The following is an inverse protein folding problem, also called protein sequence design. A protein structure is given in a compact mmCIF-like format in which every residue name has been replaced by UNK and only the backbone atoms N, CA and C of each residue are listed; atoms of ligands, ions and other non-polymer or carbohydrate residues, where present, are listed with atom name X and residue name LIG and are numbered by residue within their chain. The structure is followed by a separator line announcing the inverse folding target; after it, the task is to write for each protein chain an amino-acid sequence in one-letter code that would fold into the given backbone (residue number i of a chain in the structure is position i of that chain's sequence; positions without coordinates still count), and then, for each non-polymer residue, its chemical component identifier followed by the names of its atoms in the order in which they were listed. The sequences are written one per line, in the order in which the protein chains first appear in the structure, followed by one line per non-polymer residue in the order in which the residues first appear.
data_IF_192520469529
#
_entry.id   IF_192520469529
#
_cell.length_a   1.000
_cell.length_b   1.000
_cell.length_c   1.000
_cell.angle_alpha   90.00
_cell.angle_beta   90.00
_cell.angle_gamma   90.00
#
_symmetry.space_group_name_H-M   'P 1'
#
loop_
_entity.id
_entity.type
_entity.pdbx_description
1 polymer ?
#
# COMPACT_ATOMS: atom_id res chain seq x y z
N UNK A 1 -66.64 -34.77 -44.12
CA UNK A 1 -66.53 -33.19 -44.75
C UNK A 1 -64.63 -33.24 -45.19
N UNK A 2 -65.20 -33.05 -46.76
CA UNK A 2 -65.57 -31.76 -47.39
C UNK A 2 -64.89 -30.45 -47.22
N UNK A 3 -63.55 -30.03 -47.81
CA UNK A 3 -64.00 -29.68 -49.61
C UNK A 3 -62.73 -29.17 -49.55
N UNK A 4 -61.92 -29.37 -50.71
CA UNK A 4 -60.91 -28.84 -51.90
C UNK A 4 -59.68 -27.67 -51.68
N UNK A 5 -59.04 -28.20 -52.54
CA UNK A 5 -57.61 -27.68 -53.32
C UNK A 5 -57.98 -26.46 -53.83
N UNK A 6 -57.66 -25.74 -55.03
CA UNK A 6 -56.90 -25.65 -55.63
C UNK A 6 -55.48 -24.14 -55.09
N UNK A 7 -54.17 -23.77 -56.07
CA UNK A 7 -53.98 -22.88 -56.85
C UNK A 7 -52.68 -22.60 -56.83
N UNK A 8 -52.03 -22.46 -58.03
CA UNK A 8 -50.92 -22.26 -58.44
C UNK A 8 -50.82 -20.68 -58.96
N UNK A 9 -49.71 -19.63 -58.62
CA UNK A 9 -49.57 -18.77 -59.29
C UNK A 9 -48.00 -18.54 -59.39
N UNK A 10 -47.45 -18.20 -60.52
CA UNK A 10 -46.22 -17.92 -61.30
C UNK A 10 -46.28 -16.85 -61.07
N UNK A 11 -44.80 -15.72 -61.30
CA UNK A 11 -44.65 -14.58 -61.92
C UNK A 11 -44.43 -13.42 -60.44
N UNK A 12 -43.33 -12.77 -61.15
CA UNK A 12 -42.13 -12.17 -61.60
C UNK A 12 -41.10 -11.55 -61.80
N UNK A 13 -39.98 -11.60 -61.03
CA UNK A 13 -38.80 -10.58 -61.64
C UNK A 13 -38.59 -9.01 -60.37
N UNK A 14 -37.41 -9.44 -59.60
CA UNK A 14 -36.72 -8.09 -59.25
C UNK A 14 -35.15 -8.48 -58.97
N UNK A 15 -34.53 -8.01 -59.95
CA UNK A 15 -32.96 -8.27 -59.93
C UNK A 15 -32.69 -6.70 -59.60
N UNK A 16 -31.91 -6.64 -58.52
CA UNK A 16 -31.25 -5.24 -57.59
C UNK A 16 -30.52 -5.98 -56.19
N UNK A 17 -29.11 -5.98 -56.07
CA UNK A 17 -28.17 -5.50 -56.06
C UNK A 17 -26.96 -5.90 -55.61
N UNK A 18 -25.90 -5.91 -55.76
CA UNK A 18 -24.41 -6.04 -54.84
C UNK A 18 -24.31 -5.44 -53.94
N UNK A 19 -24.70 -5.43 -52.86
CA UNK A 19 -23.76 -4.35 -51.95
C UNK A 19 -22.64 -4.78 -50.47
N UNK A 20 -21.33 -5.79 -50.66
CA UNK A 20 -20.83 -5.40 -49.86
C UNK A 20 -20.82 -4.47 -49.08
N UNK A 21 -21.08 -4.99 -47.29
CA UNK A 21 -20.59 -4.22 -46.01
C UNK A 21 -19.86 -5.06 -45.76
N UNK A 22 -18.13 -5.34 -45.60
CA UNK A 22 -17.48 -6.05 -44.67
C UNK A 22 -16.95 -4.22 -43.84
N UNK A 23 -16.68 -4.63 -42.52
CA UNK A 23 -16.41 -3.37 -41.25
C UNK A 23 -17.14 -2.93 -40.90
N UNK A 24 -17.23 -2.61 -39.56
CA UNK A 24 -16.08 -3.47 -38.69
C UNK A 24 -16.79 -3.84 -36.72
N UNK A 25 -15.56 -4.80 -36.92
CA UNK A 25 -14.88 -5.67 -35.61
C UNK A 25 -14.40 -4.23 -34.78
N UNK A 26 -14.94 -3.79 -33.45
CA UNK A 26 -14.51 -3.15 -32.95
C UNK A 26 -13.37 -3.48 -32.18
N UNK A 27 -12.40 -3.88 -32.96
CA UNK A 27 -10.69 -4.46 -32.53
C UNK A 27 -10.91 -2.90 -31.88
N UNK A 28 -9.95 -3.32 -30.57
CA UNK A 28 -10.63 -2.19 -29.36
C UNK A 28 -9.37 -0.93 -30.08
N UNK A 29 -10.33 0.09 -29.62
CA UNK A 29 -9.43 1.15 -29.86
C UNK A 29 -8.37 1.16 -28.97
N UNK A 30 -6.91 1.23 -29.64
CA UNK A 30 -5.66 1.11 -28.81
C UNK A 30 -5.73 2.60 -27.38
N UNK A 31 -6.14 2.32 -26.68
CA UNK A 31 -6.19 3.66 -25.74
C UNK A 31 -5.23 4.63 -25.95
N UNK A 32 -5.08 5.67 -26.92
CA UNK A 32 -3.83 6.39 -26.98
C UNK A 32 -3.55 7.68 -26.28
N UNK A 33 -4.81 7.90 -25.33
CA UNK A 33 -4.91 9.30 -24.67
C UNK A 33 -3.42 8.82 -23.61
N UNK A 34 -3.68 9.59 -22.26
CA UNK A 34 -2.13 9.48 -21.16
C UNK A 34 -2.69 7.86 -20.41
N UNK A 35 -3.50 7.23 -20.21
CA UNK A 35 -3.73 6.02 -20.32
C UNK A 35 -3.62 5.08 -20.30
N UNK A 36 -3.59 4.54 -22.12
CA UNK A 36 -2.79 4.02 -22.51
C UNK A 36 -1.27 3.95 -22.57
N UNK A 37 -0.32 5.11 -22.46
CA UNK A 37 0.83 5.69 -22.52
C UNK A 37 1.26 5.33 -20.75
N UNK A 38 0.99 5.20 -19.78
CA UNK A 38 1.01 4.80 -18.65
C UNK A 38 0.90 3.22 -19.17
N UNK A 39 -0.16 2.79 -18.81
CA UNK A 39 -0.13 1.30 -19.32
C UNK A 39 1.17 0.57 -20.29
N UNK A 40 1.15 1.33 -21.33
CA UNK A 40 2.53 0.70 -21.81
C UNK A 40 3.69 0.83 -21.00
N UNK A 41 3.71 1.82 -20.24
CA UNK A 41 5.15 2.48 -19.42
C UNK A 41 5.00 1.25 -18.47
N UNK A 42 3.73 0.91 -17.52
CA UNK A 42 4.05 0.02 -16.80
C UNK A 42 4.40 -1.29 -17.15
N UNK A 43 3.68 -1.58 -18.21
CA UNK A 43 4.23 -3.20 -19.02
C UNK A 43 5.54 -3.15 -19.09
N UNK A 44 5.96 -2.02 -19.73
CA UNK A 44 7.55 -2.17 -20.30
C UNK A 44 8.52 -1.84 -19.41
N UNK A 45 8.11 -1.17 -18.25
CA UNK A 45 8.92 -1.62 -16.37
C UNK A 45 8.81 -2.82 -16.27
N UNK A 46 7.85 -3.48 -16.18
CA UNK A 46 7.61 -5.01 -15.66
C UNK A 46 8.75 -5.89 -16.20
N UNK A 47 8.51 -5.95 -17.69
CA UNK A 47 9.53 -6.61 -18.53
C UNK A 47 10.71 -6.38 -18.41
N UNK A 48 11.28 -5.06 -18.49
CA UNK A 48 12.72 -4.35 -17.95
C UNK A 48 13.02 -4.92 -16.91
N UNK A 49 12.86 -5.13 -16.17
CA UNK A 49 12.81 -5.38 -14.51
C UNK A 49 12.51 -6.34 -14.21
N UNK A 50 11.93 -7.09 -15.07
CA UNK A 50 11.72 -8.95 -14.82
C UNK A 50 11.13 -9.26 -13.47
N UNK A 51 9.59 -8.28 -13.66
CA UNK A 51 8.77 -8.33 -12.09
C UNK A 51 7.44 -9.09 -12.98
N UNK A 52 7.53 -10.47 -11.92
CA UNK A 52 6.36 -11.43 -12.66
C UNK A 52 5.09 -10.54 -12.74
N UNK A 53 4.77 -10.28 -11.82
CA UNK A 53 3.55 -9.38 -11.22
C UNK A 53 3.07 -8.28 -10.58
N UNK A 54 2.69 -7.17 -11.33
CA UNK A 54 2.49 -5.97 -11.06
C UNK A 54 1.37 -5.30 -11.25
N UNK A 55 0.45 -4.87 -9.95
CA UNK A 55 -0.88 -4.02 -9.59
C UNK A 55 -0.36 -2.97 -9.48
N UNK A 56 -1.30 -1.90 -10.10
CA UNK A 56 -1.25 -0.56 -9.93
C UNK A 56 -2.78 -0.19 -9.78
N UNK A 57 -2.93 1.21 -9.04
CA UNK A 57 -3.95 1.78 -8.66
C UNK A 57 -3.69 3.46 -9.43
N UNK A 58 -3.79 4.10 -9.91
CA UNK A 58 -4.01 5.54 -10.45
C UNK A 58 -5.13 6.41 -9.97
N UNK A 59 -5.85 6.77 -9.02
CA UNK A 59 -6.81 7.99 -8.54
C UNK A 59 -6.65 9.48 -9.00
N UNK A 60 -6.97 9.95 -9.22
CA UNK A 60 -6.96 11.64 -9.58
C UNK A 60 -8.35 12.06 -9.00
N UNK A 61 -8.58 13.15 -8.25
CA UNK A 61 -9.38 13.79 -7.76
C UNK A 61 -10.86 13.25 -7.16
N UNK A 62 -10.49 11.85 -6.19
CA UNK A 62 -11.43 10.73 -6.19
C UNK A 62 -11.66 10.09 -7.27
N UNK A 63 -11.22 10.12 -8.39
CA UNK A 63 -11.57 9.02 -9.53
C UNK A 63 -10.58 8.31 -10.05
N UNK A 64 -10.45 6.95 -10.35
CA UNK A 64 -9.75 6.00 -10.68
C UNK A 64 -9.82 6.33 -12.09
N UNK A 65 -8.89 6.78 -12.85
CA UNK A 65 -8.18 6.31 -13.92
C UNK A 65 -7.70 5.20 -14.80
N UNK A 66 -7.07 4.31 -13.48
CA UNK A 66 -6.34 3.20 -13.66
C UNK A 66 -6.45 2.04 -11.98
N UNK A 67 -6.89 1.17 -12.23
CA UNK A 67 -7.02 -0.17 -11.57
C UNK A 67 -6.50 -1.19 -12.46
N UNK A 68 -5.59 -1.94 -12.31
CA UNK A 68 -5.34 -3.10 -13.36
C UNK A 68 -3.86 -3.43 -12.54
N UNK A 69 -3.82 -4.90 -12.97
CA UNK A 69 -3.21 -6.02 -12.52
C UNK A 69 -2.31 -6.45 -13.95
N UNK A 70 -1.06 -6.73 -13.85
CA UNK A 70 0.05 -7.19 -15.37
C UNK A 70 0.92 -8.01 -15.08
N UNK A 71 0.82 -9.10 -15.95
CA UNK A 71 2.22 -10.24 -15.57
C UNK A 71 1.47 -11.16 -15.04
N UNK A 72 2.01 -12.15 -13.72
CA UNK A 72 1.76 -12.92 -13.21
C UNK A 72 1.59 -12.77 -11.68
N UNK A 73 0.72 -13.34 -11.22
CA UNK A 73 0.58 -13.08 -9.69
C UNK A 73 0.89 -14.55 -9.14
N UNK A 74 0.74 -15.86 -10.60
CA UNK A 74 1.91 -17.10 -9.75
C UNK A 74 2.48 -17.44 -11.41
N UNK A 75 3.51 -17.89 -11.24
CA UNK A 75 4.47 -18.37 -13.03
C UNK A 75 3.86 -19.92 -12.44
N UNK A 76 4.37 -20.32 -11.73
CA UNK A 76 4.17 -22.15 -11.58
C UNK A 76 2.61 -22.44 -12.35
N UNK A 77 0.98 -21.45 -11.71
CA UNK A 77 -0.06 -21.87 -12.07
C UNK A 77 -0.38 -20.84 -13.43
N UNK A 78 1.01 -20.30 -13.90
CA UNK A 78 0.67 -18.85 -15.20
C UNK A 78 -1.19 -18.11 -14.73
N UNK A 79 -0.98 -17.96 -13.48
CA UNK A 79 -2.46 -17.52 -13.20
C UNK A 79 -1.60 -16.09 -12.92
N UNK A 80 -2.55 -14.70 -13.99
CA UNK A 80 -2.84 -13.27 -14.15
C UNK A 80 -2.99 -12.72 -13.07
N UNK A 81 -2.21 -11.65 -12.66
CA UNK A 81 -2.60 -10.31 -11.64
C UNK A 81 -3.58 -9.75 -12.12
N UNK A 82 -4.38 -9.66 -11.21
CA UNK A 82 -5.77 -9.13 -11.47
C UNK A 82 -6.00 -7.84 -10.50
N UNK A 83 -7.07 -7.16 -10.49
CA UNK A 83 -7.50 -6.00 -9.51
C UNK A 83 -7.35 -6.45 -7.79
N UNK A 84 -8.28 -7.48 -8.16
CA UNK A 84 -8.72 -8.38 -6.77
C UNK A 84 -7.17 -9.47 -6.43
N UNK A 85 -5.73 -9.98 -6.98
CA UNK A 85 -5.14 -10.19 -6.59
C UNK A 85 -4.38 -10.08 -5.01
N UNK A 86 -4.20 -10.68 -3.83
CA UNK A 86 -4.07 -10.20 -2.69
C UNK A 86 -3.10 -10.60 -2.19
N UNK A 87 -1.85 -9.00 -2.47
CA UNK A 87 -0.56 -9.05 -1.74
C UNK A 87 -0.53 -8.60 -0.37
N UNK A 88 0.58 -9.30 -0.02
CA UNK A 88 1.04 -7.96 1.24
C UNK A 88 1.04 -7.11 1.20
N UNK A 89 1.36 -5.88 1.85
CA UNK A 89 1.53 -4.45 1.88
C UNK A 89 2.52 -4.15 2.68
N UNK A 90 3.29 -5.05 3.56
CA UNK A 90 4.07 -4.82 3.81
C UNK A 90 4.33 -3.60 4.87
N UNK A 91 5.10 -2.52 4.68
CA UNK A 91 5.34 -1.47 5.68
C UNK A 91 4.76 -0.22 5.32
N UNK A 92 3.82 -0.45 4.17
CA UNK A 92 2.48 0.39 3.87
C UNK A 92 1.28 0.36 5.40
N UNK A 93 1.54 -0.98 5.91
CA UNK A 93 0.72 -1.06 7.03
C UNK A 93 0.61 0.11 7.96
N UNK A 94 1.96 0.66 7.86
CA UNK A 94 1.64 1.40 9.27
C UNK A 94 1.55 2.88 8.89
N UNK A 95 0.46 3.25 7.86
CA UNK A 95 -0.25 4.30 7.56
C UNK A 95 -1.71 3.97 7.85
N UNK A 96 -1.54 2.35 7.91
CA UNK A 96 -3.14 1.97 9.00
C UNK A 96 -3.51 1.68 10.23
N UNK A 97 -2.35 1.54 10.61
CA UNK A 97 -1.50 1.37 11.94
C UNK A 97 -1.83 3.21 12.50
N UNK A 98 -1.07 4.21 11.82
CA UNK A 98 -0.98 5.62 12.29
C UNK A 98 -2.57 6.17 12.05
N UNK A 99 -3.16 6.02 11.52
CA UNK A 99 -4.82 5.86 10.93
C UNK A 99 -5.26 5.76 12.21
N UNK A 100 -5.25 4.70 12.91
CA UNK A 100 -6.02 3.86 13.46
C UNK A 100 -5.79 4.47 15.59
N UNK A 101 -4.21 5.15 15.21
CA UNK A 101 -3.87 5.51 16.42
C UNK A 101 -4.52 6.98 16.97
N UNK A 102 -5.00 7.76 15.49
CA UNK A 102 -5.14 9.07 15.58
C UNK A 102 -6.79 8.95 14.98
N UNK A 103 -7.46 8.01 15.15
CA UNK A 103 -9.24 7.69 15.51
C UNK A 103 -9.21 7.72 16.69
N UNK A 104 -8.08 6.82 17.57
CA UNK A 104 -8.84 6.52 18.86
C UNK A 104 -8.21 8.24 19.72
N UNK A 105 -7.50 8.91 18.89
CA UNK A 105 -7.34 10.14 19.36
C UNK A 105 -8.52 11.32 19.36
N UNK A 106 -8.80 10.99 18.11
CA UNK A 106 -10.69 12.01 17.36
C UNK A 106 -11.67 11.02 18.53
N UNK A 107 -11.36 9.89 19.14
CA UNK A 107 -12.68 9.64 20.29
C UNK A 107 -12.11 9.88 21.56
N UNK A 108 -11.36 10.50 21.56
CA UNK A 108 -10.54 10.97 23.02
C UNK A 108 -10.05 9.71 24.25
N UNK A 109 -9.89 9.04 23.50
CA UNK A 109 -9.10 7.69 24.32
C UNK A 109 -8.17 7.85 24.18
N UNK A 110 -7.24 8.45 23.68
CA UNK A 110 -6.18 8.70 24.06
C UNK A 110 -5.57 9.81 23.34
N UNK A 111 -4.32 10.47 23.63
CA UNK A 111 -3.74 11.47 23.13
C UNK A 111 -2.28 11.15 22.67
N UNK A 112 -1.59 12.01 21.71
CA UNK A 112 -0.38 11.84 20.91
C UNK A 112 0.99 11.99 21.89
N UNK A 113 0.61 13.12 23.30
CA UNK A 113 1.50 13.68 24.19
C UNK A 113 1.28 12.68 24.93
N UNK A 114 0.21 11.66 25.39
CA UNK A 114 0.78 11.14 26.36
C UNK A 114 1.69 9.84 26.35
N UNK A 115 2.58 9.35 27.79
CA UNK A 115 3.74 9.00 27.24
C UNK A 115 3.20 7.10 27.86
N UNK A 116 4.43 6.14 26.94
CA UNK A 116 4.20 5.02 26.64
C UNK A 116 3.68 4.40 28.15
N UNK A 117 4.52 4.22 29.37
CA UNK A 117 4.35 3.92 30.52
C UNK A 117 2.66 3.97 30.74
N UNK A 118 2.04 4.90 30.38
CA UNK A 118 0.29 5.37 30.52
C UNK A 118 -0.15 3.48 29.87
N UNK A 119 0.32 3.59 28.65
CA UNK A 119 0.10 1.94 28.23
C UNK A 119 0.75 0.85 28.38
N UNK A 120 1.67 0.91 28.50
CA UNK A 120 2.85 -0.53 28.56
C UNK A 120 3.87 -0.13 29.52
N UNK A 121 4.14 -1.41 30.49
CA UNK A 121 5.19 -1.25 31.34
C UNK A 121 6.58 -1.09 30.81
N UNK A 122 7.07 -0.02 30.71
CA UNK A 122 8.55 -0.13 29.71
C UNK A 122 9.88 0.83 30.12
N UNK A 123 10.55 0.64 30.48
CA UNK A 123 11.89 1.22 30.85
C UNK A 123 12.02 2.71 30.10
N UNK A 124 11.74 3.68 30.58
CA UNK A 124 11.68 5.29 30.49
C UNK A 124 10.89 5.26 29.58
N UNK A 125 10.07 4.73 29.41
CA UNK A 125 8.38 4.79 29.37
C UNK A 125 8.00 6.06 29.28
N UNK A 126 8.26 6.37 30.38
CA UNK A 126 7.94 7.83 31.00
C UNK A 126 8.55 9.25 29.74
N UNK A 127 9.45 8.62 29.54
CA UNK A 127 10.51 9.44 28.45
C UNK A 127 10.04 9.70 26.82
N UNK A 128 9.05 8.60 26.56
CA UNK A 128 9.11 8.29 25.26
C UNK A 128 7.14 8.91 25.24
N UNK A 129 6.73 9.27 24.49
CA UNK A 129 5.46 10.22 23.61
C UNK A 129 4.63 8.97 22.80
N UNK A 130 3.38 8.62 22.22
CA UNK A 130 2.93 8.29 20.96
C UNK A 130 3.40 8.95 19.60
N UNK A 131 3.41 10.63 19.96
CA UNK A 131 4.30 11.04 19.04
C UNK A 131 5.19 10.54 18.73
N UNK A 132 6.07 10.43 19.43
CA UNK A 132 7.65 9.76 19.18
C UNK A 132 7.79 8.29 18.27
N UNK A 133 6.15 7.68 18.93
CA UNK A 133 6.64 6.39 18.09
C UNK A 133 6.22 6.07 16.71
N UNK A 134 4.86 7.28 16.25
CA UNK A 134 4.66 7.44 15.20
C UNK A 134 4.89 8.15 14.35
N UNK A 135 6.59 9.20 14.59
CA UNK A 135 7.18 9.96 13.83
C UNK A 135 8.69 9.51 14.21
N UNK A 136 8.62 7.98 14.31
CA UNK A 136 10.36 7.41 14.29
C UNK A 136 11.36 8.32 15.23
N UNK A 137 11.14 8.88 16.24
CA UNK A 137 11.51 10.02 17.24
C UNK A 137 11.57 9.18 18.70
N UNK A 138 11.80 8.29 18.72
CA UNK A 138 11.53 7.52 20.27
C UNK A 138 13.25 6.60 20.28
N UNK A 139 14.05 6.60 19.80
CA UNK A 139 15.12 6.17 20.13
C UNK A 139 15.29 4.17 20.66
N UNK A 140 14.20 3.94 20.05
CA UNK A 140 13.95 2.75 20.20
C UNK A 140 15.04 1.74 19.54
N UNK A 141 15.50 0.64 19.72
CA UNK A 141 16.18 -0.32 19.04
C UNK A 141 15.18 -0.68 17.76
N UNK A 142 16.12 -1.23 16.68
CA UNK A 142 15.02 -1.83 15.48
C UNK A 142 15.08 -3.40 16.19
N UNK A 143 13.61 -3.73 16.31
CA UNK A 143 13.62 -4.89 16.45
C UNK A 143 13.89 -6.38 15.86
N UNK A 144 14.23 -5.85 14.31
CA UNK A 144 14.61 -7.23 13.11
C UNK A 144 15.74 -6.98 13.35
N UNK A 145 16.79 -6.12 14.20
CA UNK A 145 18.11 -6.36 14.30
C UNK A 145 18.95 -6.44 15.73
N UNK A 146 17.76 -6.91 16.25
CA UNK A 146 18.27 -7.72 17.79
C UNK A 146 17.92 -9.08 17.86
N UNK A 147 18.81 -9.42 18.25
CA UNK A 147 18.97 -10.79 19.01
C UNK A 147 17.74 -11.09 20.29
N UNK A 148 16.96 -12.45 20.05
CA UNK A 148 17.09 -13.55 19.51
C UNK A 148 16.61 -13.26 18.10
N UNK A 149 15.67 -12.23 18.15
CA UNK A 149 14.60 -11.38 16.62
C UNK A 149 15.29 -11.75 15.37
N UNK A 150 16.23 -10.87 15.57
CA UNK A 150 17.36 -11.51 14.40
C UNK A 150 17.83 -12.41 13.64
N UNK A 151 17.97 -13.27 14.42
CA UNK A 151 18.36 -14.65 14.16
C UNK A 151 17.43 -16.35 14.06
N UNK A 152 16.27 -15.23 14.43
CA UNK A 152 15.16 -16.50 14.16
C UNK A 152 13.43 -15.52 13.58
N UNK A 153 13.69 -14.70 12.52
CA UNK A 153 12.54 -14.01 11.99
C UNK A 153 11.71 -14.84 11.04
N UNK A 154 12.48 -16.84 10.99
CA UNK A 154 11.37 -17.70 10.78
C UNK A 154 9.99 -18.21 11.91
N UNK A 155 10.72 -17.82 12.67
CA UNK A 155 9.61 -18.42 14.03
C UNK A 155 7.95 -17.06 14.51
N UNK A 156 7.27 -17.84 15.06
CA UNK A 156 5.82 -17.29 15.65
C UNK A 156 5.83 -16.34 17.10
N UNK A 157 6.66 -15.49 16.65
CA UNK A 157 6.85 -14.20 17.45
C UNK A 157 5.12 -13.64 18.02
N UNK A 158 4.75 -13.61 19.45
CA UNK A 158 4.12 -13.11 19.46
C UNK A 158 4.16 -11.38 19.67
N UNK A 159 3.48 -10.46 19.79
CA UNK A 159 4.17 -9.12 19.49
C UNK A 159 4.23 -8.95 21.53
N UNK A 160 3.99 -9.58 22.24
CA UNK A 160 4.41 -9.48 23.73
C UNK A 160 5.65 -10.16 23.68
N UNK A 161 6.36 -10.97 23.38
CA UNK A 161 7.06 -11.49 23.64
C UNK A 161 8.56 -10.39 22.66
N UNK A 162 8.23 -9.95 21.41
CA UNK A 162 9.08 -8.36 20.98
C UNK A 162 9.14 -7.86 21.90
N UNK A 163 8.27 -6.97 22.36
CA UNK A 163 8.10 -6.03 23.84
C UNK A 163 9.20 -6.55 24.81
N UNK A 164 9.00 -7.87 24.97
CA UNK A 164 10.23 -7.99 26.12
C UNK A 164 11.18 -8.18 25.73
N UNK A 165 11.77 -8.63 24.31
CA UNK A 165 13.30 -8.44 23.64
C UNK A 165 13.38 -6.72 23.99
N UNK A 166 12.99 -5.84 23.36
CA UNK A 166 12.71 -4.63 23.91
C UNK A 166 13.07 -4.13 24.65
N UNK A 167 12.37 -4.35 25.65
CA UNK A 167 12.56 -3.71 27.23
C UNK A 167 14.33 -4.03 27.81
N UNK A 168 14.78 -5.23 27.02
CA UNK A 168 16.50 -5.51 27.39
C UNK A 168 17.44 -4.22 26.82
N UNK A 169 16.65 -3.60 25.77
CA UNK A 169 17.55 -2.57 24.87
C UNK A 169 17.83 -1.14 25.42
N UNK A 170 18.37 -0.72 25.18
CA UNK A 170 18.97 0.77 25.90
C UNK A 170 18.25 1.41 24.45
N UNK A 171 18.04 2.87 24.65
CA UNK A 171 17.73 3.64 24.01
C UNK A 171 18.46 4.23 22.36
N UNK A 172 19.00 4.26 21.96
CA UNK A 172 19.89 4.69 20.66
C UNK A 172 19.99 6.23 20.89
N UNK A 173 19.21 6.94 20.91
CA UNK A 173 19.40 8.07 21.67
C UNK A 173 18.35 8.66 21.99
N UNK A 174 18.38 10.25 23.17
CA UNK A 174 16.91 10.28 24.05
C UNK A 174 15.69 10.95 23.06
N UNK A 175 14.50 10.23 23.34
CA UNK A 175 13.60 11.19 22.68
C UNK A 175 13.51 12.20 21.91
N UNK A 176 12.79 12.93 21.03
CA UNK A 176 13.05 13.56 20.06
C UNK A 176 14.35 14.50 19.94
N UNK A 177 15.53 13.60 20.04
CA UNK A 177 16.92 13.74 19.61
C UNK A 177 17.31 13.92 18.38
N UNK A 178 16.71 12.60 17.42
CA UNK A 178 16.85 12.69 16.86
C UNK A 178 15.78 11.36 16.00
N UNK A 179 15.50 11.36 15.03
CA UNK A 179 14.66 10.30 14.02
C UNK A 179 15.51 8.78 13.70
N UNK A 180 14.87 8.21 13.63
CA UNK A 180 15.62 6.51 13.15
C UNK A 180 14.51 5.83 12.90
N UNK A 181 14.29 4.96 11.66
CA UNK A 181 13.06 4.26 10.93
C UNK A 181 13.00 3.04 11.97
N UNK A 182 12.46 2.53 12.98
CA UNK A 182 12.25 1.42 13.69
C UNK A 182 10.52 1.09 13.78
N UNK A 183 10.32 -0.39 13.36
CA UNK A 183 9.30 -0.93 13.45
C UNK A 183 9.10 -1.60 14.72
N UNK A 184 9.82 -1.34 15.78
CA UNK A 184 9.57 -1.52 16.96
C UNK A 184 8.49 -0.38 17.54
N UNK A 185 8.91 0.91 17.16
CA UNK A 185 7.28 1.56 16.95
C UNK A 185 6.72 1.06 16.92
N UNK A 186 5.65 0.79 15.88
CA UNK A 186 4.93 0.21 15.36
C UNK A 186 4.16 -0.81 15.97
N UNK A 187 5.12 -2.03 16.75
CA UNK A 187 4.85 -3.06 17.61
C UNK A 187 3.90 -2.64 18.48
N UNK A 188 5.01 -1.44 19.22
CA UNK A 188 4.10 -0.75 20.48
C UNK A 188 2.92 -0.36 20.07
N UNK A 189 2.65 0.75 19.44
CA UNK A 189 1.59 1.21 18.57
C UNK A 189 0.64 0.03 18.41
N UNK A 190 0.91 -0.81 18.02
CA UNK A 190 -0.12 -2.04 17.60
C UNK A 190 -0.85 -2.63 19.15
N UNK A 191 -0.03 -2.64 19.86
CA UNK A 191 -0.38 -3.24 21.23
C UNK A 191 -1.25 -2.06 22.03
N UNK A 192 -0.55 -1.40 21.75
CA UNK A 192 -1.43 0.09 22.69
C UNK A 192 -3.20 0.20 21.71
N UNK A 193 -3.06 0.09 20.47
CA UNK A 193 -4.36 0.10 19.81
C UNK A 193 -5.52 -0.86 20.07
N UNK A 194 -5.14 -2.14 20.61
CA UNK A 194 -6.00 -3.28 21.08
C UNK A 194 -5.64 -2.75 22.27
N UNK A 195 -5.17 -2.46 23.26
CA UNK A 195 -5.61 -2.14 24.72
C UNK A 195 -6.19 -0.97 24.92
N UNK A 196 -6.26 0.02 24.36
CA UNK A 196 -6.79 0.97 24.17
C UNK A 196 -8.54 1.14 23.80
N UNK A 197 -8.61 0.44 22.52
CA UNK A 197 -9.84 -0.42 21.88
C UNK A 197 -10.49 -1.55 22.02
N UNK A 198 -9.98 -2.32 23.33
CA UNK A 198 -10.73 -4.04 23.10
C UNK A 198 -10.75 -4.12 22.19
N UNK A 199 -10.37 -4.19 20.68
CA UNK A 199 -10.36 -5.06 19.61
C UNK A 199 -8.99 -5.49 19.56
N UNK A 200 -9.29 -6.57 18.67
CA UNK A 200 -8.05 -6.57 18.11
C UNK A 200 -7.23 -6.15 17.21
N UNK A 201 -6.08 -5.66 16.69
CA UNK A 201 -5.40 -5.02 15.79
C UNK A 201 -6.33 -5.26 14.34
N UNK A 202 -6.50 -6.56 13.94
CA UNK A 202 -7.51 -6.62 12.49
C UNK A 202 -9.03 -6.31 12.75
N UNK A 203 -9.87 -6.22 14.23
CA UNK A 203 -11.06 -6.15 14.17
C UNK A 203 -11.06 -4.71 13.84
N UNK A 204 -10.23 -3.93 14.56
CA UNK A 204 -10.17 -2.64 15.05
C UNK A 204 -9.61 -1.57 13.27
N UNK A 205 -8.90 -2.02 12.91
CA UNK A 205 -8.24 -1.73 11.00
C UNK A 205 -9.52 -1.97 10.45
N UNK A 206 -10.18 -3.27 10.07
CA UNK A 206 -11.11 -3.31 9.56
C UNK A 206 -12.41 -1.89 9.74
N UNK A 207 -13.20 -2.50 11.03
CA UNK A 207 -14.20 -1.72 11.35
C UNK A 207 -13.96 -0.12 11.38
N UNK A 208 -12.59 0.46 11.67
CA UNK A 208 -12.73 2.08 11.71
C UNK A 208 -11.95 2.70 10.36
N UNK A 209 -11.54 1.93 9.60
CA UNK A 209 -10.89 2.36 8.33
C UNK A 209 -11.20 1.64 7.43
N UNK A 210 -10.85 -0.09 7.21
CA UNK A 210 -11.25 -0.42 5.88
C UNK A 210 -12.92 -0.64 5.61
N UNK A 211 -13.64 -1.13 6.31
CA UNK A 211 -15.05 -1.07 6.10
C UNK A 211 -15.71 0.66 5.72
N UNK A 212 -15.58 1.15 6.02
CA UNK A 212 -15.75 2.57 5.93
C UNK A 212 -15.30 3.19 4.40
N UNK A 213 -14.05 2.59 3.90
CA UNK A 213 -13.71 2.96 2.91
C UNK A 213 -13.91 2.32 1.74
N UNK A 214 -14.60 1.18 2.48
CA UNK A 214 -15.17 -0.18 1.08
C UNK A 214 -13.86 -0.94 0.88
N UNK A 215 -13.11 -1.12 1.70
CA UNK A 215 -11.85 -2.27 1.72
C UNK A 215 -12.34 -3.09 2.10
N UNK A 216 -13.10 -4.10 1.25
CA UNK A 216 -13.75 -5.39 1.95
C UNK A 216 -12.28 -6.70 1.72
N UNK A 217 -11.30 -6.46 1.22
CA UNK A 217 -10.31 -7.88 1.16
C UNK A 217 -9.10 -7.49 1.94
N UNK A 218 -9.09 -5.66 2.59
CA UNK A 218 -7.75 -5.25 3.21
C UNK A 218 -8.27 -5.59 5.05
N UNK A 219 -7.05 -6.92 5.28
CA UNK A 219 -7.18 -7.62 6.79
C UNK A 219 -5.55 -7.61 7.13
N UNK A 220 -5.14 -8.19 8.34
CA UNK A 220 -4.28 -8.74 8.63
C UNK A 220 -4.05 -10.13 7.77
N UNK A 221 -2.89 -9.93 7.41
CA UNK A 221 -2.18 -11.74 6.94
C UNK A 221 -2.22 -13.00 7.83
N UNK A 222 -2.37 -13.94 6.96
CA UNK A 222 -1.82 -15.12 7.99
C UNK A 222 -1.01 -16.73 7.21
N UNK A 223 0.37 -16.55 7.65
CA UNK A 223 0.80 -17.76 7.16
C UNK A 223 0.27 -18.90 6.76
N UNK A 224 -1.17 -19.36 7.98
CA UNK A 224 -1.78 -20.66 8.21
C UNK A 224 -3.58 -20.48 7.34
N UNK A 225 -3.98 -19.45 6.82
CA UNK A 225 -5.40 -19.17 6.26
C UNK A 225 -4.88 -19.30 4.89
N UNK A 226 -6.30 -19.74 4.28
CA UNK A 226 -6.55 -20.10 2.97
C UNK A 226 -7.01 -18.11 2.28
N UNK A 227 -6.19 -18.17 1.45
CA UNK A 227 -6.36 -16.77 1.33
C UNK A 227 -6.97 -16.78 -0.46
N UNK A 228 -8.08 -16.70 -1.27
CA UNK A 228 -7.73 -16.41 -2.33
C UNK A 228 -7.71 -15.49 -3.12
N UNK A 229 -7.12 -15.49 -4.55
CA UNK A 229 -5.94 -15.04 -5.73
C UNK A 229 -4.91 -14.96 -4.74
N UNK A 230 -4.56 -14.96 -3.48
CA UNK A 230 -2.93 -15.23 -2.87
C UNK A 230 -1.77 -15.10 -4.21
N UNK A 231 -1.35 -13.74 -4.18
CA UNK A 231 0.27 -13.77 -5.36
C UNK A 231 1.26 -14.51 -4.20
N UNK A 232 1.89 -15.28 -5.20
CA UNK A 232 3.44 -16.01 -4.97
C UNK A 232 4.12 -14.85 -5.24
N UNK A 233 5.23 -14.65 -4.04
CA UNK A 233 6.53 -13.98 -4.26
C UNK A 233 7.69 -14.57 -4.72
N UNK A 234 8.48 -13.82 -5.67
CA UNK A 234 9.64 -14.31 -6.19
C UNK A 234 11.00 -13.44 -5.93
N UNK A 235 11.87 -13.57 -6.64
CA UNK A 235 13.13 -12.97 -6.73
C UNK A 235 13.72 -13.22 -8.25
N UNK A 236 14.31 -12.43 -8.60
CA UNK A 236 15.41 -12.78 -9.98
C UNK A 236 16.99 -12.75 -9.54
N UNK A 237 17.32 -13.92 -9.88
CA UNK A 237 18.69 -14.66 -9.54
C UNK A 237 19.20 -14.92 -10.49
N UNK A 238 20.50 -15.23 -11.07
CA UNK A 238 21.37 -15.80 -11.84
C UNK A 238 20.29 -15.92 -13.54
N UNK A 239 19.50 -14.74 -13.91
CA UNK A 239 18.79 -14.51 -14.83
C UNK A 239 17.61 -15.74 -15.06
N UNK A 240 17.30 -15.86 -13.68
CA UNK A 240 16.43 -16.59 -13.74
C UNK A 240 14.96 -16.56 -12.57
N UNK A 241 13.45 -16.73 -12.61
CA UNK A 241 12.77 -16.64 -11.35
C UNK A 241 13.00 -17.69 -10.51
N UNK A 242 13.00 -17.65 -9.43
CA UNK A 242 13.51 -17.94 -8.28
C UNK A 242 11.94 -17.86 -6.98
N UNK A 243 11.33 -18.61 -6.41
CA UNK A 243 11.01 -18.88 -5.22
C UNK A 243 11.17 -17.67 -4.14
N UNK A 244 10.62 -16.80 -4.02
CA UNK A 244 11.26 -16.02 -2.69
C UNK A 244 10.68 -16.82 -1.65
N UNK A 245 11.75 -16.90 -0.26
CA UNK A 245 11.25 -17.43 0.60
C UNK A 245 10.04 -16.96 0.86
N UNK A 246 8.74 -18.03 1.64
CA UNK A 246 7.24 -17.08 1.99
C UNK A 246 7.26 -16.60 3.38
N UNK A 247 6.51 -15.12 2.70
CA UNK A 247 6.89 -14.07 3.76
C UNK A 247 6.05 -14.32 5.45
N UNK A 248 7.01 -14.37 6.42
CA UNK A 248 6.15 -14.67 7.70
C UNK A 248 5.17 -13.21 7.80
N UNK A 249 3.69 -13.57 7.82
CA UNK A 249 3.12 -12.43 8.12
C UNK A 249 2.63 -12.20 9.75
N UNK A 250 3.66 -13.47 10.29
CA UNK A 250 2.92 -13.22 11.82
C UNK A 250 3.88 -12.69 12.59
N UNK A 251 5.13 -12.17 11.96
CA UNK A 251 6.18 -11.36 13.21
C UNK A 251 6.04 -9.90 12.80
N UNK A 252 5.79 -9.55 11.72
CA UNK A 252 5.46 -8.12 11.67
C UNK A 252 4.40 -7.14 12.29
N UNK A 253 3.10 -7.70 12.44
CA UNK A 253 2.24 -7.51 13.16
C UNK A 253 1.86 -6.04 12.45
N UNK A 254 1.05 -5.03 13.06
CA UNK A 254 0.78 -4.00 13.15
C UNK A 254 1.97 -3.06 12.41
N UNK A 255 3.20 -3.43 11.63
CA UNK A 255 4.63 -2.50 11.35
C UNK A 255 4.43 -3.37 9.88
N UNK A 256 3.79 -4.32 9.35
CA UNK A 256 4.02 -5.08 7.96
C UNK A 256 2.75 -5.82 7.85
N UNK A 257 2.14 -6.81 8.49
CA UNK A 257 1.24 -7.86 8.32
C UNK A 257 0.03 -7.58 7.61
N UNK A 258 -0.72 -6.43 7.25
CA UNK A 258 -1.57 -6.82 6.34
C UNK A 258 -1.43 -6.72 4.81
N UNK A 259 -2.56 -7.75 4.57
CA UNK A 259 -2.77 -7.92 3.09
C UNK A 259 -3.72 -7.08 2.42
N UNK A 260 -3.31 -6.88 1.14
CA UNK A 260 -4.54 -6.33 0.25
C UNK A 260 -4.55 -6.66 -1.20
N UNK A 261 -5.78 -5.60 -1.80
CA UNK A 261 -5.57 -5.59 -2.76
C UNK A 261 -5.80 -4.60 -3.77
N UNK A 262 -5.24 -4.35 -5.05
CA UNK A 262 -5.01 -2.68 -5.29
C UNK A 262 -6.53 -2.15 -5.57
N UNK A 263 -7.55 -3.19 -5.74
CA UNK A 263 -8.96 -2.51 -5.94
C UNK A 263 -9.09 -1.53 -4.49
N UNK A 264 -8.77 -2.19 -3.23
CA UNK A 264 -9.06 -1.80 -2.19
C UNK A 264 -7.93 -0.69 -1.76
N UNK A 265 -6.68 -0.69 -2.01
CA UNK A 265 -5.87 0.42 -2.18
C UNK A 265 -6.11 1.57 -2.37
N UNK A 266 -6.33 1.29 -4.18
CA UNK A 266 -7.31 2.68 -4.42
C UNK A 266 -8.34 3.54 -3.99
N UNK A 267 -8.96 2.93 -3.26
CA UNK A 267 -9.71 3.53 -1.89
C UNK A 267 -9.51 4.12 -0.59
N UNK A 268 -7.70 3.65 -0.63
CA UNK A 268 -7.14 4.32 0.20
C UNK A 268 -6.88 5.86 0.07
N UNK A 269 -7.31 6.50 -1.06
CA UNK A 269 -7.24 7.93 -1.53
C UNK A 269 -8.43 8.48 -0.65
N UNK A 270 -9.33 7.84 -0.86
CA UNK A 270 -10.87 8.63 0.20
C UNK A 270 -10.51 8.90 1.49
N UNK A 271 -9.29 8.03 2.63
CA UNK A 271 -8.95 7.95 3.20
C UNK A 271 -8.10 9.19 3.76
N UNK A 272 -7.33 9.85 2.88
CA UNK A 272 -7.01 11.47 2.67
C UNK A 272 -8.01 12.05 2.36
N UNK A 273 -9.03 12.34 2.37
CA UNK A 273 -9.80 13.39 2.04
C UNK A 273 -10.56 13.73 3.90
N UNK A 274 -10.49 15.11 3.83
CA UNK A 274 -10.56 15.82 4.91
C UNK A 274 -11.89 15.45 5.97
N UNK A 275 -12.07 14.44 7.00
CA UNK A 275 -13.84 14.32 7.49
C UNK A 275 -14.48 13.14 7.22
N UNK A 276 -13.26 12.28 6.53
CA UNK A 276 -14.23 11.15 5.81
C UNK A 276 -13.92 9.63 6.86
N UNK A 277 -11.97 9.65 6.89
CA UNK A 277 -11.67 9.02 8.29
C UNK A 277 -11.18 9.36 9.32
N UNK A 278 -10.34 10.53 8.80
CA UNK A 278 -9.97 11.58 9.68
C UNK A 278 -10.23 12.95 9.84
N UNK A 279 -9.89 13.85 10.58
CA UNK A 279 -10.11 14.85 10.86
C UNK A 279 -9.24 15.71 10.13
N UNK A 280 -9.72 17.25 9.51
CA UNK A 280 -8.53 17.88 8.42
C UNK A 280 -7.37 18.05 9.88
N UNK A 281 -7.35 18.25 11.08
CA UNK A 281 -6.29 18.47 12.09
C UNK A 281 -5.27 17.24 11.92
N UNK A 282 -5.96 15.76 11.98
CA UNK A 282 -5.24 14.81 12.31
C UNK A 282 -4.55 14.60 10.61
N UNK A 283 -5.57 14.85 9.68
CA UNK A 283 -4.44 14.93 8.70
C UNK A 283 -3.34 15.72 7.94
N UNK A 284 -3.81 16.99 8.81
CA UNK A 284 -2.64 18.31 8.71
C UNK A 284 -1.13 17.37 9.87
N UNK A 285 -1.21 16.55 10.98
CA UNK A 285 -0.61 16.06 11.64
C UNK A 285 0.24 15.25 10.50
N UNK A 286 -0.26 14.16 10.08
CA UNK A 286 0.45 13.23 8.89
C UNK A 286 1.07 13.69 7.42
N UNK A 287 1.22 15.05 7.27
CA UNK A 287 1.59 16.05 6.18
C UNK A 287 2.83 16.99 7.01
N UNK A 288 2.84 16.80 8.00
CA UNK A 288 3.57 18.01 8.53
C UNK A 288 5.28 17.66 9.23
N UNK A 289 6.35 18.03 8.77
CA UNK A 289 7.25 17.42 8.98
C UNK A 289 7.87 17.29 10.75
N UNK A 290 8.39 16.78 10.84
CA UNK A 290 8.68 16.72 12.52
C UNK A 290 9.83 17.24 12.91
N UNK A 291 9.61 18.32 13.84
CA UNK A 291 10.18 18.73 13.94
C UNK A 291 11.13 18.33 15.71
N UNK A 292 12.80 17.93 15.56
CA UNK A 292 13.35 17.54 16.77
C UNK A 292 13.66 18.77 18.09
N UNK A 293 13.29 17.95 19.24
CA UNK A 293 13.63 18.92 20.43
C UNK A 293 14.87 20.50 20.13
N UNK A 294 15.61 20.40 19.15
CA UNK A 294 16.14 20.88 19.18
C UNK A 294 15.89 22.74 17.66
N UNK A 295 14.31 22.08 17.64
CA UNK A 295 13.50 22.76 16.82
C UNK A 295 13.74 22.54 14.65
N UNK A 296 14.92 21.39 14.88
CA UNK A 296 15.32 21.46 13.50
C UNK A 296 14.32 20.39 12.98
N UNK A 297 14.29 20.14 11.41
CA UNK A 297 13.37 18.93 10.68
C UNK A 297 14.17 17.87 10.86
N UNK A 298 13.48 16.45 11.99
CA UNK A 298 14.19 15.25 10.98
C UNK A 298 14.47 15.20 9.59
N UNK A 299 15.56 15.71 8.93
CA UNK A 299 15.63 14.92 7.29
C UNK A 299 16.20 13.55 7.41
N UNK A 300 15.42 12.78 6.21
CA UNK A 300 15.97 11.80 6.14
C UNK A 300 16.87 11.54 4.45
N UNK A 301 17.60 10.84 4.14
CA UNK A 301 17.73 10.85 2.73
C UNK A 301 16.87 9.48 2.17
N UNK A 302 15.98 9.95 1.22
CA UNK A 302 15.40 9.20 0.01
C UNK A 302 15.68 8.80 -1.05
N UNK A 303 15.28 8.16 -2.35
CA UNK A 303 15.66 8.22 -3.34
C UNK A 303 15.83 9.18 -4.04
N UNK A 304 14.58 10.53 -3.49
CA UNK A 304 14.87 11.15 -4.40
C UNK A 304 15.55 12.84 -3.82
N UNK A 305 16.26 12.40 -2.61
CA UNK A 305 16.80 13.52 -2.18
C UNK A 305 16.63 13.90 -0.40
N UNK A 306 16.06 14.64 -0.30
CA UNK A 306 15.33 15.13 1.35
C UNK A 306 14.34 14.21 1.80
N UNK A 307 13.38 13.88 2.53
CA UNK A 307 12.31 13.43 3.01
C UNK A 307 12.52 13.60 4.56
N UNK A 308 11.17 13.57 5.16
CA UNK A 308 10.65 14.06 6.39
C UNK A 308 10.09 12.90 6.99
N UNK A 309 9.83 12.96 8.33
CA UNK A 309 8.41 12.02 8.96
C UNK A 309 7.33 13.06 9.06
N UNK A 310 6.07 12.44 9.06
CA UNK A 310 4.90 12.85 9.70
C UNK A 310 4.28 12.02 10.75
N UNK A 311 3.61 12.45 11.30
CA UNK A 311 2.50 11.30 12.03
C UNK A 311 2.24 10.37 11.10
N UNK A 312 2.98 9.34 11.12
CA UNK A 312 2.45 7.93 10.47
C UNK A 312 3.13 7.60 8.90
N UNK A 313 3.31 9.06 8.81
CA UNK A 313 4.02 9.38 7.01
C UNK A 313 4.91 9.10 6.89
N UNK A 314 5.83 9.24 5.67
CA UNK A 314 7.09 9.96 5.20
C UNK A 314 6.68 10.99 3.98
N UNK A 315 7.22 12.25 4.33
CA UNK A 315 7.22 12.83 3.38
C UNK A 315 8.27 13.46 2.36
N UNK A 316 8.09 13.29 0.82
CA UNK A 316 9.01 13.23 0.15
C UNK A 316 8.78 13.85 -0.72
N UNK A 317 10.02 14.52 -1.67
CA UNK A 317 9.36 15.49 -2.72
C UNK A 317 9.47 14.28 -4.07
N UNK A 318 8.43 14.13 -4.62
CA UNK A 318 8.26 13.45 -5.69
C UNK A 318 8.00 13.91 -7.01
N UNK A 319 9.11 13.98 -7.69
CA UNK A 319 8.83 14.77 -9.36
C UNK A 319 9.13 16.11 -8.96
N UNK A 320 9.43 16.39 -8.07
CA UNK A 320 9.70 17.95 -7.77
C UNK A 320 7.91 18.22 -6.47
N UNK A 321 7.46 17.50 -6.33
CA UNK A 321 6.04 17.78 -5.81
C UNK A 321 5.83 17.02 -4.06
N UNK A 322 5.56 17.98 -3.36
CA UNK A 322 5.67 17.33 -1.97
C UNK A 322 4.79 16.00 -2.01
N UNK A 323 4.70 14.89 -1.64
CA UNK A 323 3.97 13.63 -1.58
C UNK A 323 3.74 13.01 0.27
N UNK A 324 2.94 12.48 0.76
CA UNK A 324 2.43 11.53 1.73
C UNK A 324 3.52 10.45 0.65
N UNK A 325 4.43 9.56 1.10
CA UNK A 325 4.75 8.12 0.44
C UNK A 325 4.84 7.42 1.67
N UNK A 326 4.95 5.95 1.07
CA UNK A 326 5.49 4.98 1.73
C UNK A 326 5.50 3.53 1.11
N UNK A 327 7.09 3.20 1.11
CA UNK A 327 7.82 2.01 0.77
C UNK A 327 7.27 0.31 1.69
N UNK A 328 7.18 -0.47 1.33
CA UNK A 328 6.68 -1.46 2.30
C UNK A 328 7.72 -2.62 1.05
N UNK A 329 8.76 -3.22 2.24
CA UNK A 329 9.26 -4.38 1.72
C UNK A 329 9.21 -5.69 2.32
N UNK A 330 8.66 -6.71 1.83
CA UNK A 330 8.82 -8.00 2.45
C UNK A 330 9.24 -8.80 2.05
N UNK A 331 9.68 -10.40 2.26
CA UNK A 331 10.48 -11.63 1.16
C UNK A 331 9.30 -11.99 -0.29
N UNK A 332 9.60 -11.85 -1.37
CA UNK A 332 9.29 -11.79 -2.33
C UNK A 332 8.55 -10.66 -2.74
N UNK A 333 7.82 -9.50 -1.94
CA UNK A 333 7.40 -8.62 -2.39
C UNK A 333 8.03 -6.84 -2.26
N UNK A 334 7.64 -6.17 -3.37
CA UNK A 334 7.64 -4.75 -2.90
C UNK A 334 6.62 -3.96 -2.96
N UNK A 335 6.70 -2.76 -2.64
CA UNK A 335 5.14 -1.66 -2.76
C UNK A 335 5.34 -0.45 -2.54
N UNK A 336 4.62 0.67 -2.95
CA UNK A 336 4.86 1.98 -2.79
C UNK A 336 3.49 2.65 -2.76
N UNK A 337 3.46 3.21 -2.10
CA UNK A 337 1.95 4.58 -2.57
C UNK A 337 2.88 5.64 -2.55
N UNK A 338 2.26 6.73 -3.17
CA UNK A 338 3.00 7.96 -2.90
C UNK A 338 1.28 8.98 -3.11
N UNK A 339 0.81 9.69 -2.39
CA UNK A 339 -0.28 10.65 -2.05
C UNK A 339 0.63 12.02 -2.28
N UNK A 340 -0.52 12.73 -3.59
CA UNK A 340 -0.01 14.19 -3.87
C UNK A 340 -1.26 15.02 -3.29
N UNK A 341 -0.93 16.06 -2.60
CA UNK A 341 -2.17 17.17 -1.68
C UNK A 341 -2.69 17.77 -3.07
N UNK A 342 -1.49 18.38 -3.74
CA UNK A 342 -2.14 19.01 -5.23
C UNK A 342 -1.18 18.49 -6.34
N UNK A 343 -2.14 17.81 -7.37
CA UNK A 343 -3.31 18.00 -7.48
C UNK A 343 -4.12 16.88 -7.29
N UNK A 344 -4.32 16.44 -5.81
CA UNK A 344 -4.89 15.37 -5.55
C UNK A 344 -4.59 13.86 -6.13
N UNK A 345 -4.08 13.22 -6.28
CA UNK A 345 -3.75 12.29 -7.11
C UNK A 345 -2.42 11.17 -6.01
N UNK A 346 -3.88 9.88 -5.93
CA UNK A 346 -2.51 8.54 -5.46
C UNK A 346 -2.53 7.73 -6.47
N UNK A 347 -1.04 6.87 -6.60
CA UNK A 347 -0.70 6.28 -7.32
C UNK A 347 -0.19 4.89 -6.03
N UNK A 348 -0.83 3.68 -6.14
CA UNK A 348 -0.04 2.89 -5.51
C UNK A 348 0.08 1.73 -6.49
N UNK A 349 1.22 0.66 -6.30
CA UNK A 349 2.48 0.28 -6.94
C UNK A 349 2.53 -1.39 -6.03
N UNK A 350 2.01 -2.60 -6.41
CA UNK A 350 2.19 -3.58 -5.57
C UNK A 350 2.66 -4.65 -6.28
N UNK A 351 4.13 -4.88 -5.80
CA UNK A 351 5.01 -6.48 -6.82
C UNK A 351 5.15 -6.94 -6.29
N UNK A 352 5.04 -8.43 -6.84
CA UNK A 352 5.43 -9.71 -6.27
C UNK A 352 6.64 -10.18 -6.44
N UNK A 353 7.61 -9.34 -6.58
CA UNK A 353 9.25 -9.14 -7.25
C UNK A 353 10.13 -8.24 -5.61
N UNK A 354 10.82 -9.65 -5.17
CA UNK A 354 12.47 -9.10 -3.80
C UNK A 354 12.98 -8.61 -5.22
N UNK A 355 13.20 -7.15 -4.29
CA UNK A 355 14.24 -6.44 -5.64
C UNK A 355 14.53 -4.97 -4.75
N UNK A 356 15.69 -4.00 -5.69
CA UNK A 356 15.91 -2.73 -5.04
C UNK A 356 14.30 -2.30 -5.44
N UNK A 357 13.85 -1.19 -4.01
CA UNK A 357 12.44 -0.33 -4.16
C UNK A 357 12.54 0.69 -5.35
N UNK A 358 13.78 1.00 -5.95
CA UNK A 358 14.00 1.92 -6.72
C UNK A 358 12.86 1.69 -8.08
N UNK A 359 13.22 0.56 -8.26
CA UNK A 359 12.60 0.47 -9.43
C UNK A 359 10.85 0.79 -9.52
N UNK A 360 10.03 0.51 -8.75
CA UNK A 360 8.36 1.18 -8.35
C UNK A 360 8.45 2.57 -7.78
N UNK A 361 9.47 2.69 -7.35
CA UNK A 361 9.52 4.57 -6.96
C UNK A 361 9.80 5.29 -8.23
N UNK A 362 10.60 4.64 -8.71
CA UNK A 362 10.70 5.69 -10.25
C UNK A 362 9.86 5.07 -11.58
N UNK A 363 9.20 3.86 -11.60
CA UNK A 363 7.80 3.82 -12.14
C UNK A 363 6.44 5.02 -11.44
N UNK A 364 6.46 4.70 -10.49
CA UNK A 364 5.70 6.11 -9.93
C UNK A 364 6.15 7.11 -10.33
N UNK A 365 7.15 7.77 -9.91
CA UNK A 365 7.27 9.39 -10.30
C UNK A 365 7.18 9.54 -11.83
N UNK A 366 7.44 8.78 -13.09
CA UNK A 366 7.22 8.81 -14.20
C UNK A 366 5.80 9.18 -14.36
N UNK A 367 5.01 8.13 -13.28
CA UNK A 367 3.41 8.23 -13.96
C UNK A 367 2.85 9.56 -13.39
N UNK A 368 3.17 9.61 -12.17
CA UNK A 368 3.26 11.32 -11.76
C UNK A 368 4.09 12.11 -12.72
N UNK A 369 4.73 12.28 -13.32
CA UNK A 369 5.29 13.60 -14.02
C UNK A 369 4.30 13.50 -15.38
N UNK A 370 3.57 12.23 -15.72
CA UNK A 370 3.14 12.41 -16.66
C UNK A 370 1.53 13.05 -16.71
N UNK A 371 1.21 12.76 -15.73
CA UNK A 371 -0.59 13.04 -14.99
C UNK A 371 -0.23 14.59 -14.54
N UNK A 372 0.98 15.28 -13.68
CA UNK A 372 1.25 16.18 -13.16
C UNK A 372 1.74 17.87 -14.36
N UNK A 373 2.58 16.87 -14.92
CA UNK A 373 3.15 17.92 -15.57
C UNK A 373 2.17 18.41 -17.11
N UNK A 374 1.60 19.16 -17.38
CA UNK A 374 0.77 19.37 -18.12
C UNK A 374 1.78 19.28 -19.68
N UNK A 375 1.56 18.49 -20.47
CA UNK A 375 2.52 17.82 -21.71
C UNK A 375 2.54 18.99 -22.53
N UNK A 376 3.92 19.79 -22.40
CA UNK A 376 4.74 20.90 -23.01
C UNK A 376 4.01 20.56 -24.83
N UNK A 377 2.97 20.93 -25.35
CA UNK A 377 2.47 20.64 -26.29
C UNK A 377 3.20 21.37 -27.47
#
# INVERSE_FOLDING_TARGET
MKINAPGRWLHLIALFGWLWWASLASAGQENTGIVGRIDRLVQSTREQKHIPGLAIAIVQQGKPLLIKGYGQANLEQMREAERNSVFPLASITKLFTAMGILRLQEMGQLQLSDPLSRYLEFPRGGEITLSHLLTHTSGLAEIWSVEPVRSRQSENWQPAQLVDVLRSQPLNFAPGQQCQYSNSNYVLLGLILEKVSGQTYDQFIRSQIAQPLGMTSTRSGSVAEIIPHRVAGYQWFDRQYQNAPYPNLNLPFATGNLISTIADMARLDQGFVPGNILSPASLALMQTPVRLNNGQICELKDFFGLSSFGVGTELWSVSGKPAIAKTGGISGFNTFIAHFLDPHLTIVVLSNREASLEEIINLTAQISQSLISPSQK
#
